data_IF_732774262652
#
_entry.id   IF_732774262652
#
_cell.length_a   1.000
_cell.length_b   1.000
_cell.length_c   1.000
_cell.angle_alpha   90.00
_cell.angle_beta   90.00
_cell.angle_gamma   90.00
#
_symmetry.space_group_name_H-M   'P 1'
#
loop_
_entity.id
_entity.type
_entity.pdbx_description
1 polymer ?
#
# COMPACT_ATOMS: atom_id res chain seq x y z
N UNK A 1 -28.10 -13.24 19.06
CA UNK A 1 -26.92 -13.47 18.66
C UNK A 1 -27.00 -14.24 17.29
N UNK A 2 -26.69 -12.97 16.42
CA UNK A 2 -26.87 -14.02 14.48
C UNK A 2 -25.71 -15.23 14.87
N UNK A 3 -26.18 -16.31 14.22
CA UNK A 3 -25.12 -17.40 14.07
C UNK A 3 -24.11 -16.59 12.41
N UNK A 4 -22.76 -16.87 12.79
CA UNK A 4 -22.16 -16.80 11.46
C UNK A 4 -22.75 -18.03 9.86
N UNK A 5 -22.57 -17.07 8.89
CA UNK A 5 -22.70 -17.90 8.05
C UNK A 5 -20.97 -18.88 7.46
N UNK A 6 -21.81 -19.62 6.14
CA UNK A 6 -20.49 -20.27 6.03
C UNK A 6 -19.37 -19.29 5.29
N UNK A 7 -20.27 -18.47 4.70
CA UNK A 7 -19.25 -16.89 3.60
C UNK A 7 -18.64 -16.06 5.24
N UNK A 8 -19.23 -16.32 5.92
CA UNK A 8 -18.76 -14.97 7.17
C UNK A 8 -17.41 -16.09 8.02
N UNK A 9 -17.59 -17.63 7.94
CA UNK A 9 -16.18 -18.43 8.29
C UNK A 9 -15.29 -18.36 7.70
N UNK A 10 -15.76 -18.17 6.07
CA UNK A 10 -14.76 -18.05 5.20
C UNK A 10 -14.18 -16.88 5.64
N UNK A 11 -14.84 -15.91 5.64
CA UNK A 11 -13.92 -13.87 5.80
C UNK A 11 -12.79 -14.34 6.82
N UNK A 12 -13.41 -15.07 8.04
CA UNK A 12 -12.77 -15.22 9.55
C UNK A 12 -11.50 -15.88 8.77
N UNK A 13 -11.58 -16.70 8.14
CA UNK A 13 -10.45 -17.97 8.12
C UNK A 13 -9.54 -16.80 7.04
N UNK A 14 -9.53 -16.17 5.94
CA UNK A 14 -8.95 -15.48 5.32
C UNK A 14 -8.37 -14.58 6.18
N UNK A 15 -9.03 -13.91 6.95
CA UNK A 15 -8.62 -12.46 8.47
C UNK A 15 -7.20 -13.54 8.94
N UNK A 16 -7.81 -14.38 9.80
CA UNK A 16 -6.92 -15.41 10.42
C UNK A 16 -5.63 -15.75 10.25
N UNK A 17 -5.59 -16.48 8.95
CA UNK A 17 -4.63 -16.71 7.91
C UNK A 17 -3.63 -15.57 7.58
N UNK A 18 -3.84 -14.76 6.86
CA UNK A 18 -3.39 -13.36 6.50
C UNK A 18 -2.65 -12.47 7.59
N UNK A 19 -3.09 -12.72 8.60
CA UNK A 19 -2.35 -11.88 9.97
C UNK A 19 -1.60 -13.38 10.75
N UNK A 20 -1.77 -14.13 10.43
CA UNK A 20 -1.08 -15.38 11.47
C UNK A 20 -1.74 -15.54 12.91
N UNK A 21 -3.44 -15.18 12.81
CA UNK A 21 -4.16 -15.19 14.22
C UNK A 21 -4.30 -16.78 14.67
N UNK A 22 -4.15 -17.75 14.07
CA UNK A 22 -5.01 -19.04 14.43
C UNK A 22 -5.59 -19.71 15.71
N UNK A 23 -4.03 -19.24 16.62
CA UNK A 23 -4.88 -19.43 17.91
C UNK A 23 -5.69 -18.68 18.14
N UNK A 24 -6.24 -17.64 18.14
CA UNK A 24 -7.17 -16.79 18.14
C UNK A 24 -8.48 -16.69 17.14
N UNK A 25 -8.62 -17.72 16.38
CA UNK A 25 -10.12 -17.47 15.63
C UNK A 25 -11.41 -17.53 16.73
N UNK A 26 -11.29 -18.43 17.40
CA UNK A 26 -12.83 -18.25 18.19
C UNK A 26 -13.12 -16.73 18.43
N UNK A 27 -11.99 -15.83 18.77
CA UNK A 27 -11.75 -14.36 19.24
C UNK A 27 -12.33 -13.67 18.23
N UNK A 28 -11.46 -14.00 17.20
CA UNK A 28 -11.49 -13.76 15.61
C UNK A 28 -13.20 -13.48 15.21
N UNK A 29 -13.69 -14.91 15.65
CA UNK A 29 -15.36 -15.15 14.93
C UNK A 29 -15.86 -14.16 15.81
N UNK A 30 -16.06 -13.94 17.48
CA UNK A 30 -16.46 -13.18 18.27
C UNK A 30 -16.55 -11.61 17.44
N UNK A 31 -15.16 -11.02 17.15
CA UNK A 31 -15.53 -9.63 16.12
C UNK A 31 -16.25 -9.41 15.65
N UNK A 32 -16.24 -10.69 14.61
CA UNK A 32 -17.62 -11.06 13.28
C UNK A 32 -18.45 -10.21 13.79
N UNK A 33 -19.27 -11.28 14.84
CA UNK A 33 -20.43 -11.34 15.35
C UNK A 33 -20.85 -9.91 16.32
N UNK A 34 -19.69 -9.29 16.82
CA UNK A 34 -20.50 -8.29 17.45
C UNK A 34 -19.57 -6.83 17.13
N UNK A 35 -18.19 -6.90 17.27
CA UNK A 35 -17.99 -5.40 16.60
C UNK A 35 -17.76 -4.98 15.10
N UNK A 36 -17.37 -6.03 14.56
CA UNK A 36 -17.49 -5.77 13.01
C UNK A 36 -18.75 -6.03 11.85
N UNK A 37 -19.71 -6.49 12.53
CA UNK A 37 -21.18 -7.02 12.28
C UNK A 37 -21.60 -5.54 11.86
N UNK A 38 -21.56 -4.51 12.29
CA UNK A 38 -22.21 -2.67 12.05
C UNK A 38 -21.90 -3.06 10.34
N UNK A 39 -20.50 -3.29 9.99
CA UNK A 39 -19.76 -2.87 8.42
C UNK A 39 -19.89 -4.27 7.62
N UNK A 40 -19.61 -5.29 8.39
CA UNK A 40 -19.77 -6.40 7.51
C UNK A 40 -21.35 -6.71 6.97
N UNK A 41 -22.80 -6.13 7.89
CA UNK A 41 -23.83 -6.64 7.27
C UNK A 41 -24.35 -5.85 6.04
N UNK A 42 -24.20 -4.86 6.08
CA UNK A 42 -24.45 -3.96 5.33
C UNK A 42 -23.39 -4.21 3.58
N UNK A 43 -22.62 -4.17 4.03
CA UNK A 43 -21.58 -4.57 3.08
C UNK A 43 -22.01 -5.96 2.16
N UNK A 44 -22.33 -6.89 3.35
CA UNK A 44 -22.79 -8.21 2.55
C UNK A 44 -24.13 -8.22 2.19
N UNK A 45 -25.02 -7.87 2.46
CA UNK A 45 -26.32 -6.85 1.88
C UNK A 45 -26.34 -6.47 0.81
N UNK A 46 -25.17 -5.48 0.36
CA UNK A 46 -25.31 -4.48 -0.82
C UNK A 46 -25.59 -3.20 -0.07
N UNK A 47 -26.01 -2.71 1.20
CA UNK A 47 -26.47 -1.62 2.02
C UNK A 47 -25.34 -0.78 2.10
N UNK A 48 -24.38 -1.18 2.19
CA UNK A 48 -22.87 -0.08 2.20
C UNK A 48 -22.94 0.71 1.01
N UNK A 49 -21.94 1.61 1.09
CA UNK A 49 -21.92 2.61 0.55
C UNK A 49 -20.70 2.63 -0.48
N UNK A 50 -20.06 1.62 -0.24
CA UNK A 50 -18.61 0.90 -0.67
C UNK A 50 -18.92 -0.90 -1.15
N UNK A 51 -18.28 -1.05 -2.23
CA UNK A 51 -18.30 -2.41 -2.84
C UNK A 51 -17.33 -2.83 -1.91
N UNK A 52 -15.91 -2.44 -1.36
CA UNK A 52 -15.23 -3.09 -0.61
C UNK A 52 -15.04 -2.84 0.89
N UNK A 53 -14.68 -3.93 1.74
CA UNK A 53 -14.46 -3.96 3.36
C UNK A 53 -12.74 -3.84 3.42
N UNK A 54 -12.19 -3.50 4.49
CA UNK A 54 -10.90 -3.68 4.47
C UNK A 54 -10.56 -4.14 6.25
N UNK A 55 -9.70 -4.90 6.28
CA UNK A 55 -9.46 -5.28 7.95
C UNK A 55 -7.76 -4.35 8.02
N UNK A 56 -7.52 -3.98 8.90
CA UNK A 56 -6.63 -3.85 9.54
C UNK A 56 -5.31 -4.25 10.63
N UNK A 57 -4.95 -5.01 10.59
CA UNK A 57 -4.14 -5.12 12.22
C UNK A 57 -2.88 -4.90 12.21
N UNK A 58 -2.12 -4.75 13.60
CA UNK A 58 -1.50 -3.71 13.40
C UNK A 58 -0.93 -4.49 15.01
N UNK A 59 0.42 -5.31 15.02
CA UNK A 59 1.14 -6.02 16.60
C UNK A 59 1.65 -4.58 17.51
N UNK A 60 0.46 -4.59 18.09
CA UNK A 60 1.35 -4.09 19.50
C UNK A 60 2.75 -4.32 20.13
N UNK A 61 3.99 -3.37 19.61
CA UNK A 61 5.35 -3.24 20.00
C UNK A 61 5.55 -3.46 22.06
N UNK A 62 4.00 -2.83 22.68
CA UNK A 62 4.67 -2.81 24.02
C UNK A 62 3.48 -3.46 24.61
N UNK A 63 3.70 -4.33 25.81
CA UNK A 63 2.97 -5.29 26.78
C UNK A 63 2.35 -4.24 27.90
N UNK A 64 1.91 -3.20 27.53
CA UNK A 64 1.73 -2.18 28.65
C UNK A 64 0.17 -1.49 27.78
N UNK A 65 -0.77 -1.95 28.33
CA UNK A 65 -2.29 -1.12 28.07
C UNK A 65 -3.00 -1.99 27.66
N UNK A 66 -4.05 -2.29 28.09
CA UNK A 66 -5.73 -2.80 27.86
C UNK A 66 -6.00 -3.97 27.27
N UNK A 67 -6.64 -5.06 27.95
CA UNK A 67 -7.67 -5.91 27.51
C UNK A 67 -7.33 -6.13 25.88
N UNK A 68 -6.52 -6.42 25.21
CA UNK A 68 -6.55 -7.34 23.76
C UNK A 68 -6.70 -8.52 23.84
N UNK A 69 -7.95 -9.35 23.67
CA UNK A 69 -7.72 -10.76 23.33
C UNK A 69 -6.49 -11.14 22.30
N UNK A 70 -6.30 -10.52 21.83
CA UNK A 70 -5.24 -10.99 20.63
C UNK A 70 -3.51 -10.10 20.85
N UNK A 71 -3.20 -10.63 19.95
CA UNK A 71 -1.33 -9.69 20.33
C UNK A 71 -1.21 -8.32 19.41
N UNK A 72 -2.09 -7.27 18.92
CA UNK A 72 -2.22 -6.78 17.85
C UNK A 72 -3.57 -5.61 18.13
N UNK A 73 -4.16 -5.15 17.26
CA UNK A 73 -4.71 -4.03 17.34
C UNK A 73 -5.40 -4.66 15.70
N UNK A 74 -6.50 -5.45 15.87
CA UNK A 74 -8.01 -5.87 14.45
C UNK A 74 -8.76 -4.55 14.36
N UNK A 75 -8.98 -3.74 12.75
CA UNK A 75 -9.80 -3.19 12.81
C UNK A 75 -10.80 -3.29 11.59
N UNK A 76 -11.71 -3.05 11.38
CA UNK A 76 -12.67 -3.20 10.07
C UNK A 76 -13.08 -2.16 9.64
N UNK A 77 -12.62 -1.14 8.60
CA UNK A 77 -13.20 -0.15 8.31
C UNK A 77 -13.16 -0.03 6.36
N UNK A 78 -13.90 0.59 5.80
CA UNK A 78 -14.01 0.90 4.77
C UNK A 78 -12.86 1.95 3.66
N UNK A 79 -11.91 2.08 4.29
CA UNK A 79 -10.58 3.35 4.12
C UNK A 79 -9.59 2.67 4.89
N UNK A 80 -8.34 2.95 4.40
CA UNK A 80 -6.96 2.33 4.67
C UNK A 80 -6.47 3.25 5.89
N UNK A 81 -5.95 2.75 6.89
CA UNK A 81 -5.07 3.01 7.87
C UNK A 81 -3.64 3.53 7.68
N UNK A 82 -3.40 4.75 7.94
CA UNK A 82 -1.86 5.36 7.53
C UNK A 82 -1.09 5.19 8.88
N UNK A 83 -1.37 4.20 9.63
CA UNK A 83 -0.61 3.76 10.47
C UNK A 83 0.77 2.60 9.89
N UNK A 84 2.00 3.57 10.04
CA UNK A 84 2.82 2.35 9.71
C UNK A 84 3.12 1.00 10.31
N UNK A 85 3.61 -0.01 9.32
CA UNK A 85 3.50 -1.27 10.00
C UNK A 85 1.87 -1.90 10.15
N UNK A 86 1.34 -1.34 9.51
CA UNK A 86 -0.03 -1.99 9.70
C UNK A 86 -0.34 -3.04 8.27
N UNK A 87 -0.58 -4.09 8.31
CA UNK A 87 -1.01 -5.03 7.72
C UNK A 87 -2.10 -5.29 7.49
N UNK A 88 -3.19 -5.22 5.91
CA UNK A 88 -4.18 -5.35 5.59
C UNK A 88 -4.65 -6.04 4.34
N UNK A 89 -5.89 -6.92 4.85
CA UNK A 89 -6.83 -7.38 3.35
C UNK A 89 -7.91 -6.45 3.18
N UNK A 90 -8.59 -7.01 1.84
CA UNK A 90 -9.76 -6.61 1.94
C UNK A 90 -10.43 -7.33 1.46
N UNK A 91 -11.56 -7.21 1.19
CA UNK A 91 -13.32 -8.29 0.43
C UNK A 91 -13.50 -7.20 -0.65
N UNK A 92 -13.42 -7.86 -1.77
CA UNK A 92 -14.17 -6.74 -2.83
C UNK A 92 -15.52 -7.90 -3.51
N UNK A 93 -16.34 -7.03 -3.78
CA UNK A 93 -17.73 -7.29 -4.41
C UNK A 93 -17.69 -7.41 -5.42
N UNK A 94 -18.15 -8.13 -6.52
CA UNK A 94 -18.20 -8.02 -7.79
C UNK A 94 -19.35 -8.39 -8.37
N UNK A 95 -20.49 -7.98 -7.54
CA UNK A 95 -22.00 -7.73 -7.67
C UNK A 95 -22.37 -6.61 -7.80
N UNK A 96 -23.27 -6.22 -8.41
CA UNK A 96 -24.13 -5.05 -8.85
C UNK A 96 -24.68 -4.30 -7.10
N UNK A 97 -24.43 -3.12 -6.94
CA UNK A 97 -24.99 -2.08 -5.51
C UNK A 97 -26.13 -2.63 -5.20
N UNK A 98 -26.53 -2.95 -4.55
CA UNK A 98 -27.84 -2.90 -4.05
C UNK A 98 -28.13 -4.45 -3.57
N UNK A 99 -27.50 -5.83 -4.11
CA UNK A 99 -27.27 -7.14 -4.90
C UNK A 99 -27.02 -7.47 -3.53
N UNK A 100 -27.54 -8.83 -2.82
CA UNK A 100 -27.49 -9.32 -1.68
C UNK A 100 -26.48 -10.42 -1.98
N UNK A 101 -25.06 -10.37 -1.70
CA UNK A 101 -23.93 -11.75 -2.29
C UNK A 101 -25.08 -13.10 -1.05
N UNK A 102 -24.40 -14.36 -1.67
CA UNK A 102 -25.41 -15.66 -1.30
C UNK A 102 -24.35 -16.03 0.49
N UNK A 103 -25.31 -15.65 1.45
CA UNK A 103 -24.15 -16.29 2.75
C UNK A 103 -24.10 -17.71 2.90
N UNK A 104 -25.00 -19.02 2.15
CA UNK A 104 -24.57 -20.14 2.30
C UNK A 104 -23.41 -20.96 0.99
N UNK A 105 -22.92 -19.79 0.53
CA UNK A 105 -21.59 -20.39 -0.09
C UNK A 105 -20.40 -19.34 0.66
N UNK A 106 -19.72 -20.28 1.09
CA UNK A 106 -18.58 -20.40 1.96
C UNK A 106 -17.36 -18.97 1.07
N UNK A 107 -17.18 -19.22 -0.10
CA UNK A 107 -16.47 -18.77 -1.34
C UNK A 107 -16.89 -18.82 -2.51
N UNK A 108 -16.62 -17.93 -3.44
CA UNK A 108 -17.39 -17.78 -5.12
C UNK A 108 -16.41 -16.69 -5.47
N UNK A 109 -16.81 -16.61 -6.39
CA UNK A 109 -16.45 -15.06 -7.50
C UNK A 109 -17.77 -13.77 -7.26
N UNK A 110 -18.24 -14.01 -6.42
CA UNK A 110 -18.93 -12.94 -6.10
C UNK A 110 -18.32 -11.66 -5.13
N UNK A 111 -17.37 -12.79 -4.30
CA UNK A 111 -16.30 -12.01 -2.98
C UNK A 111 -15.24 -12.10 -3.60
N UNK A 112 -14.67 -11.39 -3.87
CA UNK A 112 -12.69 -11.77 -4.17
C UNK A 112 -12.10 -11.34 -2.51
N UNK A 113 -11.33 -11.63 -2.36
CA UNK A 113 -10.52 -11.69 -0.98
C UNK A 113 -9.18 -11.13 -1.91
N UNK A 114 -8.01 -10.49 -1.15
CA UNK A 114 -6.83 -10.31 -1.70
C UNK A 114 -6.03 -9.18 -0.37
N UNK A 115 -4.65 -9.51 -0.43
CA UNK A 115 -3.78 -8.86 0.59
C UNK A 115 -3.45 -7.55 -0.12
N UNK A 116 -3.13 -6.27 0.86
CA UNK A 116 -2.28 -5.60 0.12
C UNK A 116 -0.41 -5.36 0.80
N UNK A 117 -0.05 -5.52 -0.14
CA UNK A 117 1.86 -5.19 0.24
C UNK A 117 2.16 -4.24 0.93
N UNK A 118 3.13 -4.29 1.41
CA UNK A 118 3.91 -3.49 2.29
C UNK A 118 4.00 -2.00 1.51
N UNK A 119 4.46 -2.45 0.28
CA UNK A 119 4.36 -0.99 -0.66
C UNK A 119 3.52 -0.96 -1.50
N UNK A 120 2.71 -0.45 -1.60
CA UNK A 120 1.52 -0.48 -2.63
C UNK A 120 1.68 -0.35 -3.88
N UNK A 121 2.25 1.09 -4.30
CA UNK A 121 2.59 1.45 -5.65
C UNK A 121 3.43 0.53 -6.00
N UNK A 122 4.30 -0.43 -5.36
CA UNK A 122 5.15 -1.35 -6.13
C UNK A 122 4.55 -2.32 -6.41
N UNK A 123 3.35 -3.06 -5.30
CA UNK A 123 2.88 -4.00 -5.84
C UNK A 123 1.72 -3.86 -6.93
N UNK A 124 1.35 -2.84 -6.94
CA UNK A 124 0.26 -2.04 -7.91
C UNK A 124 1.59 -2.43 -10.11
N UNK A 125 2.31 -1.52 -9.65
CA UNK A 125 3.11 -1.84 -10.63
C UNK A 125 3.67 -3.28 -10.70
N UNK A 126 3.85 -3.95 -10.11
CA UNK A 126 4.28 -5.00 -10.25
C UNK A 126 3.09 -6.29 -10.92
N UNK A 127 1.91 -6.23 -10.07
CA UNK A 127 0.34 -6.65 -10.33
C UNK A 127 0.53 -6.28 -12.16
N UNK A 128 0.04 -4.82 -12.54
CA UNK A 128 -0.09 -4.51 -13.89
C UNK A 128 0.79 -4.84 -14.96
N UNK A 129 2.11 -4.58 -14.81
CA UNK A 129 3.31 -4.91 -15.92
C UNK A 129 4.16 -6.54 -15.68
N UNK A 130 3.59 -7.23 -14.42
CA UNK A 130 3.85 -8.67 -14.46
C UNK A 130 2.65 -9.62 -14.76
N UNK A 131 1.60 -9.25 -14.36
CA UNK A 131 0.88 -10.19 -14.62
C UNK A 131 -0.63 -9.56 -15.68
N UNK A 132 -1.02 -8.09 -15.54
CA UNK A 132 -2.26 -8.00 -15.95
C UNK A 132 -1.87 -7.81 -17.41
N UNK A 133 -0.62 -6.95 -17.77
CA UNK A 133 -0.36 -6.40 -19.00
C UNK A 133 0.16 -7.99 -19.82
N UNK A 134 0.68 -9.07 -19.19
CA UNK A 134 1.05 -10.07 -20.10
C UNK A 134 0.10 -10.66 -20.50
N UNK A 135 -1.03 -10.54 -19.63
CA UNK A 135 -2.79 -11.51 -19.81
C UNK A 135 -3.04 -11.05 -20.99
N UNK A 136 -3.52 -9.75 -21.10
CA UNK A 136 -3.87 -8.53 -21.78
C UNK A 136 -3.06 -8.52 -23.68
N UNK A 137 -1.92 -9.15 -23.43
CA UNK A 137 -0.51 -9.24 -24.54
C UNK A 137 -1.39 -10.57 -25.48
N UNK A 138 -1.42 -11.67 -24.65
CA UNK A 138 -1.50 -13.26 -25.06
C UNK A 138 -3.21 -13.34 -25.44
N UNK A 139 -4.04 -12.22 -25.05
CA UNK A 139 -5.91 -12.11 -25.44
C UNK A 139 -6.04 -11.98 -27.09
N UNK A 140 -6.58 -13.76 -27.63
CA UNK A 140 -6.75 -13.83 -29.25
C UNK A 140 -7.76 -12.86 -29.23
N UNK A 141 -8.58 -12.96 -30.64
CA UNK A 141 -9.74 -12.45 -31.41
C UNK A 141 -10.58 -13.29 -30.54
N UNK A 142 -11.29 -13.96 -30.08
CA UNK A 142 -12.33 -14.37 -29.25
C UNK A 142 -11.96 -14.06 -27.98
N UNK A 143 -11.28 -13.47 -27.73
CA UNK A 143 -11.16 -12.77 -25.90
C UNK A 143 -11.56 -11.35 -26.50
N UNK A 144 -10.91 -10.94 -27.41
CA UNK A 144 -11.43 -9.12 -27.85
C UNK A 144 -12.65 -9.15 -28.32
N UNK A 145 -13.21 -10.32 -28.68
CA UNK A 145 -14.88 -10.50 -29.83
C UNK A 145 -14.79 -9.24 -30.27
N UNK A 146 -15.56 -7.87 -30.21
CA UNK A 146 -15.77 -7.18 -31.53
C UNK A 146 -15.00 -5.95 -31.47
N UNK A 147 -14.10 -5.86 -30.35
CA UNK A 147 -12.76 -4.89 -30.29
C UNK A 147 -11.92 -4.68 -31.32
N UNK A 148 -12.04 -3.37 -31.89
CA UNK A 148 -11.09 -3.08 -33.23
C UNK A 148 -9.67 -3.52 -32.63
N UNK A 149 -8.65 -3.84 -34.44
CA UNK A 149 -7.57 -3.86 -33.92
C UNK A 149 -6.47 -2.51 -33.11
N UNK A 150 -7.07 -1.30 -33.85
CA UNK A 150 -6.68 -0.35 -33.40
C UNK A 150 -7.20 0.04 -32.25
N UNK A 151 -8.02 0.12 -31.52
CA UNK A 151 -8.27 0.06 -30.10
C UNK A 151 -7.95 -1.16 -28.98
N UNK A 152 -7.53 -2.10 -29.83
CA UNK A 152 -6.56 -3.15 -29.15
C UNK A 152 -5.29 -2.33 -28.88
N UNK A 153 -4.07 -2.55 -29.86
CA UNK A 153 -3.09 -1.50 -29.76
C UNK A 153 -2.93 -0.19 -29.39
N UNK A 154 -3.71 0.71 -29.30
CA UNK A 154 -3.87 2.19 -28.06
C UNK A 154 -3.68 1.17 -26.75
N UNK A 155 -4.90 0.69 -26.52
CA UNK A 155 -4.93 0.32 -24.91
C UNK A 155 -3.40 -0.82 -24.39
N UNK A 156 -2.80 -1.20 -25.63
CA UNK A 156 -1.60 -1.93 -25.13
C UNK A 156 -0.46 -1.23 -24.78
N UNK A 157 -0.74 -0.31 -25.52
CA UNK A 157 0.68 0.90 -25.96
C UNK A 157 0.10 1.75 -24.81
N UNK A 158 -0.85 2.33 -24.62
CA UNK A 158 -1.01 2.92 -23.25
C UNK A 158 -0.39 2.65 -21.44
N UNK A 159 -1.20 1.32 -22.01
CA UNK A 159 -1.04 0.25 -20.91
C UNK A 159 0.19 0.26 -20.38
N UNK A 160 1.39 -0.30 -21.67
CA UNK A 160 2.76 -0.19 -21.41
C UNK A 160 3.57 1.38 -20.84
N UNK A 161 2.99 2.09 -21.63
CA UNK A 161 3.30 3.64 -21.06
C UNK A 161 3.18 3.52 -19.87
N UNK A 162 2.13 3.35 -19.14
CA UNK A 162 1.75 3.67 -17.85
C UNK A 162 2.34 2.69 -17.00
N UNK A 163 2.56 1.75 -17.30
CA UNK A 163 3.39 0.69 -16.30
C UNK A 163 4.87 0.93 -16.26
N UNK A 164 5.84 1.53 -17.53
CA UNK A 164 6.85 2.14 -17.84
C UNK A 164 7.13 3.62 -16.77
N UNK A 165 5.87 4.75 -17.09
CA UNK A 165 6.04 5.87 -15.96
C UNK A 165 6.34 5.18 -14.67
N UNK A 166 4.76 4.48 -14.29
CA UNK A 166 4.92 4.14 -12.79
C UNK A 166 5.88 3.37 -12.37
N UNK A 167 7.01 2.69 -13.09
CA UNK A 167 7.72 2.46 -12.50
C UNK A 167 8.89 3.59 -12.25
N UNK A 168 8.98 4.14 -13.46
CA UNK A 168 10.21 5.49 -13.29
C UNK A 168 9.92 6.53 -11.96
N UNK A 169 8.58 6.04 -12.11
CA UNK A 169 7.74 7.46 -10.94
C UNK A 169 8.42 6.53 -9.67
N UNK A 170 8.10 5.32 -8.97
CA UNK A 170 8.69 4.28 -8.17
C UNK A 170 10.22 4.53 -7.74
N UNK A 171 10.64 4.70 -8.94
CA UNK A 171 12.19 4.54 -8.76
C UNK A 171 12.59 6.18 -8.62
N UNK A 172 12.13 7.08 -9.05
CA UNK A 172 12.36 8.35 -8.77
C UNK A 172 11.58 8.42 -6.91
N UNK A 173 10.64 7.95 -6.56
CA UNK A 173 10.62 8.54 -5.10
C UNK A 173 11.39 7.32 -3.78
N UNK A 174 11.76 6.53 -4.58
CA UNK A 174 12.77 5.62 -4.08
C UNK A 174 13.90 5.76 -3.84
N UNK A 175 14.74 6.67 -5.00
CA UNK A 175 15.82 7.30 -5.12
C UNK A 175 16.00 8.79 -4.86
N UNK A 176 14.41 9.00 -4.10
CA UNK A 176 14.43 10.18 -3.50
C UNK A 176 15.73 10.80 -2.36
N UNK A 177 16.17 11.75 -2.10
CA UNK A 177 17.11 12.39 -1.12
C UNK A 177 16.28 12.15 -0.01
N UNK A 178 16.39 11.20 1.04
CA UNK A 178 16.02 10.66 2.61
C UNK A 178 17.24 11.15 3.05
N UNK A 179 17.60 12.61 3.75
CA UNK A 179 18.60 13.15 4.48
C UNK A 179 18.05 12.54 6.29
N UNK A 180 18.69 12.01 6.62
CA UNK A 180 19.45 11.95 7.95
C UNK A 180 18.76 12.32 9.14
N UNK A 181 17.81 12.55 9.86
CA UNK A 181 17.07 13.52 10.82
C UNK A 181 18.22 13.18 11.82
N UNK A 182 18.41 14.57 12.56
CA UNK A 182 18.94 14.52 14.21
C UNK A 182 18.66 13.89 14.87
N UNK A 183 19.71 13.26 15.77
CA UNK A 183 19.61 12.46 17.09
C UNK A 183 18.40 12.55 17.74
N UNK A 184 17.26 12.01 18.18
CA UNK A 184 16.66 12.82 19.16
C UNK A 184 17.26 12.92 20.89
N UNK A 185 18.42 12.72 21.40
CA UNK A 185 19.28 12.97 22.15
C UNK A 185 19.82 14.73 21.74
N UNK A 186 19.63 14.95 20.44
CA UNK A 186 20.38 16.39 20.36
C UNK A 186 18.83 17.35 19.83
N UNK A 187 18.06 17.48 21.02
CA UNK A 187 16.48 18.02 20.61
C UNK A 187 16.61 19.27 19.83
N UNK A 188 16.10 19.67 18.48
CA UNK A 188 16.63 20.94 17.83
C UNK A 188 15.42 22.11 18.96
N UNK A 189 14.28 21.57 20.02
CA UNK A 189 13.87 22.37 20.46
C UNK A 189 14.66 22.86 21.82
N UNK A 190 15.55 22.06 22.25
CA UNK A 190 16.50 23.00 23.38
C UNK A 190 17.68 23.57 22.60
N UNK A 191 18.33 23.53 22.17
CA UNK A 191 19.32 23.67 21.05
C UNK A 191 18.89 25.61 20.43
N UNK A 192 17.00 25.67 19.91
CA UNK A 192 16.74 26.75 19.57
C UNK A 192 16.48 27.40 21.34
N UNK A 193 16.64 27.51 22.44
CA UNK A 193 16.42 28.18 23.47
C UNK A 193 17.70 29.04 23.61
N UNK A 194 19.18 28.70 23.26
CA UNK A 194 20.29 28.92 23.73
C UNK A 194 21.14 28.34 22.92
N UNK A 195 20.95 29.17 21.70
CA UNK A 195 22.32 28.47 20.16
C UNK A 195 23.85 28.61 20.87
N UNK A 196 24.11 29.51 22.32
CA UNK A 196 25.31 29.88 22.18
C UNK A 196 25.66 29.05 23.41
N UNK A 197 24.99 28.12 24.22
CA UNK A 197 25.44 27.23 25.35
C UNK A 197 25.45 25.79 23.99
N UNK A 198 24.65 25.66 23.07
CA UNK A 198 24.86 24.88 22.42
C UNK A 198 26.08 24.44 21.58
N UNK A 199 26.42 25.92 20.91
CA UNK A 199 27.39 25.75 20.08
C UNK A 199 28.98 25.51 20.86
N UNK A 200 28.98 26.00 22.23
CA UNK A 200 30.00 25.54 23.63
C UNK A 200 30.09 23.64 23.88
N UNK A 201 29.00 23.23 23.13
CA UNK A 201 29.17 21.30 23.42
C UNK A 201 29.32 20.86 21.97
N UNK A 202 30.84 19.99 22.66
CA UNK A 202 31.43 19.73 21.66
C UNK A 202 30.43 18.31 20.76
N UNK A 203 30.04 17.71 21.86
CA UNK A 203 29.43 16.40 21.29
C UNK A 203 28.13 16.86 20.46
N UNK A 204 27.72 18.39 20.67
CA UNK A 204 26.53 18.95 19.48
C UNK A 204 27.00 19.32 18.05
N UNK A 205 28.20 20.07 18.53
CA UNK A 205 28.89 20.15 17.52
C UNK A 205 29.02 19.17 16.73
N UNK A 206 29.98 18.47 16.99
CA UNK A 206 30.83 16.90 16.24
C UNK A 206 29.32 16.24 15.94
N UNK A 207 28.26 15.75 15.85
CA UNK A 207 26.72 15.16 15.61
C UNK A 207 26.64 16.05 14.45
N UNK A 208 26.23 17.73 14.58
CA UNK A 208 25.78 18.29 13.36
C UNK A 208 26.61 18.27 12.21
N UNK A 209 28.14 18.67 12.43
CA UNK A 209 28.85 18.35 11.50
C UNK A 209 29.15 16.97 10.82
N UNK A 210 28.83 15.86 11.44
CA UNK A 210 28.94 14.72 10.67
C UNK A 210 27.51 14.84 9.87
N UNK A 211 26.27 14.82 10.96
CA UNK A 211 25.29 14.94 10.06
C UNK A 211 25.50 16.11 8.55
N UNK A 212 25.67 17.07 8.65
CA UNK A 212 25.99 17.73 7.30
C UNK A 212 26.99 17.04 6.37
N UNK A 213 27.75 16.68 6.73
CA UNK A 213 28.78 15.95 6.28
C UNK A 213 28.26 14.64 5.02
N UNK A 214 27.23 14.20 6.16
CA UNK A 214 26.19 13.22 5.46
C UNK A 214 25.39 13.21 4.24
N UNK A 215 24.70 14.34 4.90
CA UNK A 215 23.52 15.28 3.73
C UNK A 215 24.69 16.10 2.80
N UNK A 216 25.79 16.48 2.67
CA UNK A 216 26.38 16.71 1.76
C UNK A 216 26.71 15.73 0.67
N UNK A 217 27.60 14.70 1.36
CA UNK A 217 27.65 13.55 0.28
C UNK A 217 26.24 12.70 0.05
N UNK A 218 25.34 12.57 0.62
CA UNK A 218 23.88 12.29 -0.10
C UNK A 218 23.49 13.06 -1.45
N UNK A 219 23.75 14.01 -0.60
CA UNK A 219 23.37 15.51 -2.47
C UNK A 219 23.98 15.33 -3.19
N UNK A 220 25.17 15.17 -2.95
CA UNK A 220 26.35 15.02 -4.71
C UNK A 220 26.11 13.92 -4.97
N UNK A 221 26.02 12.63 -4.24
CA UNK A 221 25.84 11.51 -4.66
C UNK A 221 24.90 11.76 -5.89
N UNK A 222 23.30 11.84 -4.80
CA UNK A 222 22.21 12.09 -5.92
C UNK A 222 22.14 13.31 -7.20
N UNK A 223 23.17 13.81 -6.85
CA UNK A 223 23.43 15.22 -8.15
C UNK A 223 24.05 14.28 -9.31
N UNK A 224 24.91 13.80 -9.03
CA UNK A 224 26.28 12.64 -9.50
C UNK A 224 25.12 11.40 -10.13
N UNK A 225 24.30 10.77 -9.75
CA UNK A 225 23.77 9.95 -10.23
C UNK A 225 22.00 10.32 -10.93
N UNK A 226 21.96 11.49 -10.62
CA UNK A 226 20.91 12.12 -11.73
C UNK A 226 21.40 12.97 -13.19
N UNK A 227 22.40 13.06 -12.91
CA UNK A 227 23.09 14.04 -14.36
C UNK A 227 23.58 12.95 -15.54
N UNK A 228 24.54 11.95 -14.84
CA UNK A 228 24.75 10.43 -15.09
C UNK A 228 23.63 9.83 -16.16
N UNK A 229 22.28 9.33 -15.53
CA UNK A 229 21.07 9.07 -16.49
C UNK A 229 20.20 10.14 -17.23
N UNK A 230 20.50 11.43 -16.91
CA UNK A 230 20.44 12.60 -17.96
C UNK A 230 21.45 12.81 -18.87
N UNK A 231 22.39 12.50 -18.63
CA UNK A 231 23.33 12.39 -20.16
C UNK A 231 23.42 10.79 -20.84
N UNK A 232 22.35 9.91 -20.34
CA UNK A 232 22.73 8.66 -20.99
C UNK A 232 20.78 9.09 -21.66
N UNK A 233 20.06 9.57 -21.74
CA UNK A 233 19.16 9.92 -22.12
C UNK A 233 19.20 11.01 -23.44
N UNK A 234 20.39 11.62 -23.09
CA UNK A 234 20.94 12.80 -24.26
C UNK A 234 20.96 12.48 -25.49
N UNK A 235 21.49 10.92 -25.76
CA UNK A 235 21.64 10.35 -26.95
C UNK A 235 20.77 9.64 -27.85
N UNK A 236 19.47 10.03 -27.36
CA UNK A 236 18.01 9.85 -27.81
C UNK A 236 17.95 10.94 -28.73
N UNK A 237 17.78 11.08 -29.65
CA UNK A 237 18.45 12.06 -30.84
C UNK A 237 16.83 12.96 -31.17
N UNK A 238 16.34 13.61 -32.26
CA UNK A 238 15.92 14.89 -32.01
C UNK A 238 14.42 15.09 -31.88
N UNK A 239 13.35 13.87 -31.25
CA UNK A 239 12.17 14.10 -31.05
C UNK A 239 12.04 13.83 -29.71
N UNK A 240 12.99 14.13 -28.90
CA UNK A 240 12.69 14.60 -27.45
C UNK A 240 12.33 16.39 -27.05
N UNK A 241 12.44 16.72 -27.72
CA UNK A 241 12.90 18.52 -28.03
C UNK A 241 11.19 18.96 -28.30
N UNK A 242 10.16 17.62 -28.84
CA UNK A 242 8.99 17.98 -28.56
C UNK A 242 7.88 17.60 -27.88
N UNK A 243 8.41 17.03 -26.37
CA UNK A 243 6.94 17.58 -25.55
C UNK A 243 7.52 18.66 -24.43
N UNK A 244 7.96 19.99 -24.62
CA UNK A 244 7.64 20.70 -24.19
C UNK A 244 7.08 22.16 -24.96
N UNK A 245 5.88 21.98 -25.11
CA UNK A 245 4.75 23.12 -26.05
C UNK A 245 3.81 22.69 -25.06
#
# INVERSE_FOLDING_TARGET
MAALTPRHRWMVSQVVSSFDLAEFEPVIENYFREQFSAKIDPFLKGTSATQHLLFSYKVKNNAAGAHSDIPGKLACSEGVSEDPGTKHVYFIRTVPFGKSLNLNVAADAELLFGELPDLPLQGLHTTLSSIFLPAVEHFDSSDWKKCPEEQRSELLSCTRSFCKELGEAIDSLAHGIQLRRPDARFALADIKKDYTLAARDPDVVEHFEELLDDWCRQIEKYLETSLEKGATQADTGPRSEASLV
#
